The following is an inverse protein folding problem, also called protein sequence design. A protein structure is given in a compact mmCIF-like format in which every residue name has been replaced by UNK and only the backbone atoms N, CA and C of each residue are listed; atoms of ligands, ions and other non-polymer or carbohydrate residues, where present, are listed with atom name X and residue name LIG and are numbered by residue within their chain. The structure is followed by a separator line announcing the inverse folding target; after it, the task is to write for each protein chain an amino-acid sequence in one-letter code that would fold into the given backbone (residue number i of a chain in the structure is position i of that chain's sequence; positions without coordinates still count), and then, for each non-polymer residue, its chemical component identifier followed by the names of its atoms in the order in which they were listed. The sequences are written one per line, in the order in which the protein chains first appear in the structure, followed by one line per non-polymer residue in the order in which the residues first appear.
data_IF_963279047812
#
_entry.id   IF_963279047812
#
_cell.length_a   1.000
_cell.length_b   1.000
_cell.length_c   1.000
_cell.angle_alpha   90.00
_cell.angle_beta   90.00
_cell.angle_gamma   90.00
#
_symmetry.space_group_name_H-M   'P 1'
#
loop_
_entity.id
_entity.type
_entity.pdbx_description
1 polymer ?
#
# COMPACT_ATOMS: atom_id res chain seq x y z
N UNK A 1 -12.09 -6.34 23.01
CA UNK A 1 -11.89 -5.85 22.30
C UNK A 1 -11.58 -4.12 22.50
N UNK A 2 -10.39 -3.74 22.21
CA UNK A 2 -9.56 -2.64 23.01
C UNK A 2 -10.42 -1.60 22.49
N UNK A 3 -11.51 -0.87 22.65
CA UNK A 3 -11.95 0.05 21.60
C UNK A 3 -11.57 1.59 21.67
N UNK A 4 -10.14 1.52 21.20
CA UNK A 4 -9.41 2.80 21.17
C UNK A 4 -8.97 2.82 19.76
N UNK A 5 -9.24 4.54 19.51
CA UNK A 5 -9.37 5.21 18.05
C UNK A 5 -7.97 4.52 17.51
N UNK A 6 -8.14 4.78 16.26
CA UNK A 6 -6.38 4.23 15.47
C UNK A 6 -5.59 5.47 15.43
N UNK A 7 -5.76 6.21 15.60
CA UNK A 7 -5.07 7.72 16.36
C UNK A 7 -4.27 7.64 17.98
N UNK A 8 -5.14 6.79 18.59
CA UNK A 8 -4.82 6.69 19.51
C UNK A 8 -3.54 5.54 20.00
N UNK A 9 -3.82 4.51 19.14
CA UNK A 9 -2.72 3.49 18.99
C UNK A 9 -1.69 3.72 18.45
N UNK A 10 -0.39 3.45 19.54
CA UNK A 10 1.09 4.12 19.25
C UNK A 10 1.50 2.90 18.14
N UNK A 11 2.63 3.25 17.18
CA UNK A 11 3.16 2.29 15.89
C UNK A 11 4.51 2.84 16.17
N UNK A 12 4.88 2.18 14.92
CA UNK A 12 6.43 2.38 14.61
C UNK A 12 6.95 4.05 15.31
N UNK A 13 7.96 3.99 15.90
CA UNK A 13 8.99 4.73 16.81
C UNK A 13 7.75 5.62 17.69
N UNK A 14 7.02 5.63 17.97
CA UNK A 14 5.71 5.92 18.99
C UNK A 14 5.18 7.00 18.07
N UNK A 15 4.80 6.93 16.41
CA UNK A 15 3.89 7.32 15.70
C UNK A 15 2.53 6.92 16.09
N UNK A 16 1.58 7.56 15.84
CA UNK A 16 0.33 7.26 15.75
C UNK A 16 -0.18 6.70 14.37
N UNK A 17 -1.02 5.51 14.69
CA UNK A 17 -1.04 4.22 13.57
C UNK A 17 -1.66 4.54 12.46
N UNK A 18 -2.62 5.97 12.66
CA UNK A 18 -2.78 6.43 11.41
C UNK A 18 -2.10 7.45 10.44
N UNK A 19 -1.15 7.70 11.45
CA UNK A 19 0.38 8.71 10.47
C UNK A 19 1.32 7.63 9.84
N UNK A 20 1.16 6.12 10.90
CA UNK A 20 2.54 5.45 10.13
C UNK A 20 1.88 4.85 8.71
N UNK A 21 0.02 4.07 8.95
CA UNK A 21 -0.21 4.17 7.85
C UNK A 21 -0.43 5.19 6.81
N UNK A 22 -0.43 6.21 6.84
CA UNK A 22 -0.24 7.60 5.85
C UNK A 22 0.69 7.59 4.95
N UNK A 23 2.32 7.83 5.92
CA UNK A 23 3.40 7.24 5.17
C UNK A 23 3.65 6.24 4.65
N UNK A 24 3.12 5.28 5.03
CA UNK A 24 3.36 3.90 4.31
C UNK A 24 2.73 4.15 2.86
N UNK A 25 1.44 4.36 2.83
CA UNK A 25 0.33 4.84 1.53
C UNK A 25 1.48 6.11 0.71
N UNK A 26 1.91 7.23 1.54
CA UNK A 26 2.08 8.02 0.63
C UNK A 26 3.85 7.59 -0.34
N UNK A 27 4.69 6.32 0.74
CA UNK A 27 6.07 6.33 -0.11
C UNK A 27 5.78 5.76 -1.23
N UNK A 28 4.53 5.35 -1.96
CA UNK A 28 4.33 4.72 -3.23
C UNK A 28 4.54 5.68 -4.37
N UNK A 29 4.47 7.00 -4.32
CA UNK A 29 4.61 8.26 -4.83
C UNK A 29 5.95 8.65 -5.33
N UNK A 30 7.37 7.69 -4.07
CA UNK A 30 8.31 8.49 -4.59
C UNK A 30 9.35 6.99 -5.46
N UNK A 31 10.21 7.36 -5.63
CA UNK A 31 11.05 6.68 -6.49
C UNK A 31 11.41 4.80 -6.48
N UNK A 32 11.46 4.54 -4.39
CA UNK A 32 11.83 3.34 -4.48
C UNK A 32 10.96 3.12 -3.18
N UNK A 33 10.05 4.15 -2.80
CA UNK A 33 9.67 4.42 -1.59
C UNK A 33 8.77 2.97 -1.27
N UNK A 34 7.73 3.09 -2.50
CA UNK A 34 6.48 2.12 -2.54
C UNK A 34 6.96 0.47 -1.90
N UNK A 35 8.38 0.61 -2.25
CA UNK A 35 9.11 -1.44 -1.83
C UNK A 35 9.38 -1.21 -0.46
N UNK A 36 10.29 0.26 -0.19
CA UNK A 36 11.43 -0.28 0.78
C UNK A 36 10.48 0.28 2.28
N UNK A 37 9.30 1.25 1.94
CA UNK A 37 9.11 2.19 3.59
C UNK A 37 7.85 0.60 3.27
N UNK A 38 6.97 0.71 3.04
CA UNK A 38 6.05 -1.11 3.51
C UNK A 38 7.43 -2.62 3.75
N UNK A 39 7.78 -2.50 3.46
CA UNK A 39 8.72 -3.44 3.74
C UNK A 39 9.34 -3.21 5.06
N UNK A 40 10.26 -1.91 5.86
CA UNK A 40 10.09 -1.51 6.72
C UNK A 40 9.25 -1.27 7.95
N UNK A 41 7.88 -1.14 7.31
CA UNK A 41 6.67 -1.28 8.35
C UNK A 41 6.23 -2.04 8.40
N UNK A 42 6.14 -3.86 7.72
CA UNK A 42 6.15 -4.98 8.13
C UNK A 42 7.19 -5.84 9.16
N UNK A 43 8.38 -5.26 8.97
CA UNK A 43 9.11 -5.54 9.82
C UNK A 43 9.03 -5.17 11.25
N UNK A 44 9.07 -3.72 11.22
CA UNK A 44 8.79 -2.91 12.15
C UNK A 44 7.62 -2.59 13.27
N UNK A 45 6.37 -2.88 12.21
CA UNK A 45 5.09 -3.34 12.88
C UNK A 45 4.68 -4.54 13.00
N UNK A 46 4.52 -5.07 14.40
CA UNK A 46 4.00 -6.62 14.02
C UNK A 46 2.78 -6.54 15.04
N UNK A 47 2.18 -5.79 15.88
CA UNK A 47 0.71 -6.02 16.38
C UNK A 47 0.07 -4.92 15.93
N UNK A 48 0.06 -4.23 14.20
CA UNK A 48 -0.73 -3.10 14.60
C UNK A 48 -2.07 -3.45 13.19
N UNK A 49 -2.51 -4.23 12.95
CA UNK A 49 -3.08 -4.66 11.95
C UNK A 49 -3.75 -3.25 11.21
N UNK A 50 -3.52 -2.02 11.25
CA UNK A 50 -4.71 -1.34 10.43
C UNK A 50 -2.55 -0.80 9.72
N UNK A 51 -2.18 -0.68 10.07
CA UNK A 51 -0.30 0.02 9.58
C UNK A 51 0.10 -1.38 8.94
N UNK A 52 0.03 -2.80 9.19
CA UNK A 52 0.11 -3.83 8.58
C UNK A 52 -0.41 -3.66 7.05
N UNK A 53 -1.58 -3.71 6.93
CA UNK A 53 -3.07 -3.72 6.43
C UNK A 53 -2.89 -3.06 4.81
N UNK A 54 -2.47 -1.76 5.35
CA UNK A 54 -1.31 -0.84 4.39
C UNK A 54 -0.26 -1.05 4.16
N UNK A 55 0.60 -1.22 4.82
CA UNK A 55 1.90 -1.69 4.43
C UNK A 55 1.84 -3.11 3.23
N UNK A 56 1.07 -4.19 3.72
CA UNK A 56 0.80 -5.41 2.41
C UNK A 56 -0.07 -4.99 1.37
N UNK A 57 -0.45 -3.43 1.55
CA UNK A 57 -1.30 -3.41 0.29
C UNK A 57 -0.52 -2.32 -0.69
N UNK A 58 0.36 -1.09 0.08
CA UNK A 58 0.73 -0.61 -0.78
C UNK A 58 2.29 -1.65 -1.43
N UNK A 59 3.14 -2.79 -0.69
CA UNK A 59 4.05 -3.17 -1.15
C UNK A 59 3.04 -4.14 -2.60
N UNK A 60 1.97 -4.73 -2.01
CA UNK A 60 1.60 -5.63 -3.51
C UNK A 60 0.88 -4.77 -4.70
N UNK A 61 0.79 -3.37 -5.05
CA UNK A 61 0.63 -1.88 -5.69
C UNK A 61 1.57 -2.04 -5.94
N UNK A 62 2.94 -1.58 -5.59
CA UNK A 62 4.27 -1.23 -5.96
C UNK A 62 4.90 -2.65 -6.92
N UNK A 63 4.74 -3.54 -6.24
CA UNK A 63 5.15 -5.12 -7.00
C UNK A 63 4.23 -5.23 -8.33
N UNK A 64 2.83 -4.96 -8.48
CA UNK A 64 2.34 -4.58 -9.38
C UNK A 64 2.17 -4.02 -10.14
N UNK A 65 2.96 -2.75 -9.99
CA UNK A 65 3.29 -1.91 -11.01
C UNK A 65 4.36 -1.55 -11.65
N UNK A 66 5.80 -2.74 -10.92
CA UNK A 66 6.79 -3.03 -11.08
C UNK A 66 6.66 -4.20 -12.25
N UNK A 67 5.82 -5.33 -12.15
CA UNK A 67 5.92 -6.25 -12.78
C UNK A 67 4.62 -5.97 -14.26
N UNK A 68 4.09 -4.99 -14.12
CA UNK A 68 3.18 -4.38 -15.43
C UNK A 68 3.96 -3.17 -16.19
N UNK A 69 5.74 -2.67 -15.61
CA UNK A 69 6.81 -2.04 -16.30
C UNK A 69 6.95 -3.26 -17.38
N UNK A 70 6.67 -4.30 -17.74
CA UNK A 70 6.80 -5.50 -18.81
C UNK A 70 6.31 -5.36 -19.74
N UNK A 71 5.22 -5.00 -19.84
CA UNK A 71 4.11 -4.42 -20.92
C UNK A 71 4.50 -3.30 -21.89
N UNK A 72 5.64 -2.54 -21.53
CA UNK A 72 6.33 -1.48 -22.11
C UNK A 72 7.30 -2.09 -23.28
N UNK A 73 7.67 -3.32 -23.32
CA UNK A 73 8.47 -4.06 -24.16
C UNK A 73 7.76 -3.94 -25.35
N UNK A 74 5.93 -3.98 -25.46
CA UNK A 74 5.22 -4.32 -26.67
C UNK A 74 4.95 -2.93 -27.10
N UNK A 75 5.45 -2.60 -28.37
CA UNK A 75 5.00 -1.39 -29.08
C UNK A 75 3.70 -1.18 -29.24
N UNK A 76 3.11 0.48 -28.74
CA UNK A 76 2.13 0.99 -28.96
C UNK A 76 0.94 0.44 -27.60
N UNK A 77 0.41 -1.08 -28.42
CA UNK A 77 -0.33 -1.85 -27.49
C UNK A 77 -0.11 -1.90 -25.71
N UNK A 78 0.37 -1.90 -25.47
CA UNK A 78 1.70 -2.80 -23.95
C UNK A 78 2.09 -1.24 -23.34
N UNK A 79 2.48 -0.11 -24.12
CA UNK A 79 1.68 1.38 -23.63
C UNK A 79 1.03 1.87 -23.13
N UNK A 80 0.08 1.39 -24.14
CA UNK A 80 -1.63 1.78 -23.96
C UNK A 80 -2.23 1.20 -22.39
N UNK A 81 -1.86 0.06 -22.03
CA UNK A 81 -2.30 -1.20 -21.26
C UNK A 81 -1.53 -0.53 -20.04
N UNK A 82 -0.46 -0.36 -19.55
CA UNK A 82 0.39 0.30 -18.95
C UNK A 82 0.09 1.15 -18.33
N UNK A 83 -0.14 2.19 -19.23
CA UNK A 83 -0.88 3.56 -18.66
C UNK A 83 -1.93 3.57 -18.10
N UNK A 84 -3.29 2.50 -18.59
CA UNK A 84 -4.13 1.93 -18.12
C UNK A 84 -4.45 2.27 -16.75
N UNK A 85 -3.11 0.84 -16.47
CA UNK A 85 -2.90 0.04 -15.20
C UNK A 85 -2.29 0.79 -14.23
N UNK A 86 -1.37 1.93 -14.70
CA UNK A 86 -0.93 3.25 -14.22
C UNK A 86 -1.97 3.83 -13.38
N UNK A 87 -2.81 4.78 -14.09
CA UNK A 87 -3.35 5.57 -13.89
C UNK A 87 -4.67 4.77 -12.21
N UNK A 88 -4.78 3.44 -12.85
CA UNK A 88 -6.00 2.99 -11.86
C UNK A 88 -5.03 2.62 -10.67
N UNK A 89 -4.00 2.62 -10.50
CA UNK A 89 -3.35 2.00 -9.29
C UNK A 89 -2.74 3.14 -8.41
N UNK A 90 -2.52 4.34 -9.19
CA UNK A 90 -2.51 5.90 -8.64
C UNK A 90 -3.85 5.83 -7.76
N UNK A 91 -4.89 6.11 -8.45
CA UNK A 91 -6.30 6.06 -7.98
C UNK A 91 -6.45 5.60 -6.26
N UNK A 92 -6.39 4.44 -6.76
CA UNK A 92 -6.08 3.43 -5.77
C UNK A 92 -5.42 3.86 -4.64
N UNK A 93 -4.50 4.17 -4.88
CA UNK A 93 -2.94 4.54 -3.70
C UNK A 93 -3.42 6.07 -3.28
N UNK A 94 -4.17 6.84 -4.14
CA UNK A 94 -4.53 7.85 -3.84
C UNK A 94 -6.17 7.97 -2.32
N UNK A 95 -6.75 6.99 -2.46
CA UNK A 95 -7.55 6.89 -1.60
C UNK A 95 -7.25 5.98 -0.63
N UNK A 96 -6.29 5.30 -0.73
CA UNK A 96 -5.55 4.24 0.45
C UNK A 96 -5.06 5.44 1.60
N UNK A 97 -4.58 6.27 0.80
CA UNK A 97 -3.46 7.36 1.49
C UNK A 97 -4.39 8.27 2.53
N UNK A 98 -5.77 8.78 1.80
CA UNK A 98 -7.14 9.59 2.39
C UNK A 98 -7.38 9.07 3.42
N UNK A 99 -7.53 8.10 3.15
CA UNK A 99 -8.71 6.86 4.15
C UNK A 99 -7.61 6.80 5.40
N UNK A 100 -6.49 6.46 5.47
CA UNK A 100 -5.63 6.20 6.35
C UNK A 100 -5.11 7.10 7.24
N UNK A 101 -5.53 8.54 6.77
CA UNK A 101 -5.33 9.79 7.58
C UNK A 101 -7.01 9.76 8.35
N UNK A 102 -8.03 9.31 7.56
CA UNK A 102 -9.46 9.61 8.29
C UNK A 102 -9.37 8.41 9.15
N UNK A 103 -8.90 7.33 9.83
CA UNK A 103 -8.84 6.04 10.20
C UNK A 103 -9.52 5.31 9.69
N UNK A 104 -9.61 4.85 8.47
CA UNK A 104 -10.47 4.38 8.16
C UNK A 104 -9.86 2.80 7.05
N UNK A 105 -10.04 1.45 7.07
CA UNK A 105 -9.89 0.84 6.87
C UNK A 105 -10.27 0.80 4.94
N UNK A 106 -9.27 1.09 4.03
CA UNK A 106 -9.91 0.76 3.06
C UNK A 106 -9.11 -0.44 2.37
N UNK A 107 -9.56 -1.38 2.13
CA UNK A 107 -9.34 -2.84 1.10
C UNK A 107 -9.67 -2.85 0.07
N UNK A 108 -8.65 -3.25 -1.13
CA UNK A 108 -9.31 -3.18 -2.49
C UNK A 108 -9.58 -5.00 -3.04
N UNK A 109 -10.84 -4.84 -3.05
CA UNK A 109 -10.64 -6.28 -3.07
C UNK A 109 -9.92 -7.56 -4.12
N UNK A 110 -9.68 -6.90 -5.23
CA UNK A 110 -9.00 -7.55 -6.31
C UNK A 110 -7.71 -7.23 -5.63
N UNK A 111 -6.72 -6.17 -4.74
CA UNK A 111 -5.19 -6.54 -4.27
C UNK A 111 -5.15 -7.45 -3.28
N UNK A 112 -6.16 -7.55 -2.65
CA UNK A 112 -6.68 -8.49 -1.82
C UNK A 112 -6.11 -10.27 -2.36
N UNK A 113 -6.60 -10.45 -3.08
CA UNK A 113 -6.52 -11.94 -4.25
C UNK A 113 -5.09 -12.01 -4.61
N UNK A 114 -4.27 -10.65 -4.98
CA UNK A 114 -2.77 -10.88 -5.20
C UNK A 114 -2.08 -10.49 -4.12
N UNK A 115 -2.21 -9.96 -2.93
CA UNK A 115 -1.83 -10.27 -1.89
C UNK A 115 -1.37 -11.76 -0.93
N UNK A 116 -2.99 -12.02 -1.37
CA UNK A 116 -2.88 -13.75 -0.98
C UNK A 116 -1.17 -14.46 -1.37
N UNK A 117 -1.07 -14.57 -2.55
CA UNK A 117 -0.32 -14.81 -3.62
C UNK A 117 1.76 -14.06 -2.86
N UNK A 118 1.49 -13.10 -2.57
CA UNK A 118 2.73 -12.38 -2.46
C UNK A 118 3.08 -12.62 -0.88
N UNK A 119 1.86 -13.26 0.05
CA UNK A 119 1.99 -12.95 1.59
C UNK A 119 1.98 -14.69 2.06
N UNK A 120 1.74 -15.43 1.18
CA UNK A 120 1.59 -16.99 1.39
C UNK A 120 0.85 -17.10 2.52
N UNK A 121 -0.31 -16.74 3.04
CA UNK A 121 -1.15 -16.83 3.88
C UNK A 121 -1.78 -18.23 4.10
#
# INVERSE_FOLDING_TARGET
MDNNRISEQKSIAGLRANAAAFLVNLSFFTIIGGLIVPIFALILEDKNSFVRSYAKQTLTISVLLIVSGVLNFVIIVGNILYLVIFVILVILQIVATVSSILEKEFRIPYVEKIMSLLFLN
#
